data_IF_323990402637
#
_entry.id   IF_323990402637
#
_cell.length_a   1.000
_cell.length_b   1.000
_cell.length_c   1.000
_cell.angle_alpha   90.00
_cell.angle_beta   90.00
_cell.angle_gamma   90.00
#
_symmetry.space_group_name_H-M   'P 1'
#
loop_
_entity.id
_entity.type
_entity.pdbx_description
1 polymer ?
#
# COMPACT_ATOMS: atom_id res chain seq x y z
N UNK A 1 13.88 -26.74 7.40
CA UNK A 1 12.44 -26.33 7.44
C UNK A 1 11.48 -27.23 7.06
N UNK A 2 10.60 -27.49 8.15
CA UNK A 2 8.97 -27.82 7.48
C UNK A 2 8.20 -27.71 6.69
N UNK A 3 7.08 -28.18 6.22
CA UNK A 3 6.36 -27.88 5.21
C UNK A 3 5.67 -26.67 5.40
N UNK A 4 5.03 -27.04 7.05
CA UNK A 4 4.34 -26.33 8.08
C UNK A 4 4.80 -24.86 8.32
N UNK A 5 5.91 -24.56 7.62
CA UNK A 5 6.45 -23.24 7.94
C UNK A 5 6.58 -22.38 7.17
N UNK A 6 5.98 -23.06 5.47
CA UNK A 6 5.62 -22.49 4.13
C UNK A 6 4.34 -21.64 4.31
N UNK A 7 4.59 -20.49 3.79
CA UNK A 7 3.55 -19.21 3.30
C UNK A 7 2.60 -20.03 2.53
N UNK A 8 1.34 -19.85 2.80
CA UNK A 8 0.11 -20.51 1.48
C UNK A 8 0.58 -20.30 0.45
N UNK A 9 0.80 -21.05 -0.60
CA UNK A 9 0.56 -20.03 -2.16
C UNK A 9 -0.21 -19.76 -2.65
N UNK A 10 -0.61 -19.04 -3.49
CA UNK A 10 -0.86 -18.05 -4.23
C UNK A 10 -1.88 -19.85 -5.59
N UNK A 11 -3.06 -19.60 -5.97
CA UNK A 11 -3.26 -20.55 -7.00
C UNK A 11 -2.23 -20.06 -8.52
N UNK A 12 -1.17 -20.98 -8.90
CA UNK A 12 -0.52 -20.69 -9.69
C UNK A 12 -0.77 -20.59 -11.44
N UNK A 13 -2.16 -21.55 -11.56
CA UNK A 13 -2.96 -21.59 -12.85
C UNK A 13 -3.81 -20.56 -12.74
N UNK A 14 -4.25 -19.94 -12.26
CA UNK A 14 -5.16 -18.53 -11.79
C UNK A 14 -4.18 -17.68 -11.69
N UNK A 15 -3.36 -16.90 -11.57
CA UNK A 15 -1.96 -16.19 -11.56
C UNK A 15 -1.60 -16.03 -13.29
N UNK A 16 -1.49 -17.36 -13.74
CA UNK A 16 -0.80 -17.43 -14.75
C UNK A 16 -2.33 -17.10 -16.09
N UNK A 17 -3.29 -17.37 -15.76
CA UNK A 17 -4.49 -16.82 -16.62
C UNK A 17 -4.61 -15.57 -16.34
N UNK A 18 -4.94 -14.53 -15.05
CA UNK A 18 -4.61 -13.40 -14.73
C UNK A 18 -3.98 -12.62 -15.44
N UNK A 19 -2.47 -12.92 -15.29
CA UNK A 19 -1.49 -11.91 -15.64
C UNK A 19 -1.60 -12.67 -17.31
N UNK A 20 -2.14 -13.77 -18.55
CA UNK A 20 -2.67 -13.32 -19.75
C UNK A 20 -3.47 -12.61 -19.69
N UNK A 21 -4.39 -12.19 -19.52
CA UNK A 21 -5.79 -11.54 -19.36
C UNK A 21 -5.42 -9.77 -19.31
N UNK A 22 -4.49 -9.53 -19.10
CA UNK A 22 -3.53 -8.37 -18.68
C UNK A 22 -2.83 -7.98 -20.00
N UNK A 23 -2.38 -8.92 -20.04
CA UNK A 23 -1.65 -8.68 -21.10
C UNK A 23 -2.11 -8.90 -22.59
N UNK A 24 -3.20 -9.89 -23.20
CA UNK A 24 -4.23 -9.17 -23.62
C UNK A 24 -5.40 -7.20 -23.63
N UNK A 25 -5.13 -7.44 -23.09
CA UNK A 25 -6.18 -6.01 -22.40
C UNK A 25 -4.98 -4.95 -21.41
N UNK A 26 -4.26 -4.62 -22.35
CA UNK A 26 -2.75 -3.66 -21.69
C UNK A 26 -3.76 -2.43 -21.79
N UNK A 27 -4.67 -1.56 -21.86
CA UNK A 27 -5.51 -0.66 -21.71
C UNK A 27 -6.35 -0.64 -20.64
N UNK A 28 -6.65 -2.07 -20.50
CA UNK A 28 -7.84 -1.88 -19.16
C UNK A 28 -7.63 -1.01 -17.96
N UNK A 29 -8.92 -0.53 -17.51
CA UNK A 29 -9.24 0.08 -16.47
C UNK A 29 -9.96 -0.28 -15.65
N UNK A 30 -9.49 -0.30 -13.92
CA UNK A 30 -10.84 -0.13 -13.48
C UNK A 30 -11.21 0.57 -12.33
N UNK A 31 -11.69 0.93 -11.88
CA UNK A 31 -12.41 1.84 -11.30
C UNK A 31 -12.90 1.62 -9.75
N UNK A 32 -11.85 1.96 -8.82
CA UNK A 32 -11.78 1.59 -7.24
C UNK A 32 -12.75 2.59 -6.55
N UNK A 33 -13.91 2.03 -5.79
CA UNK A 33 -14.44 3.06 -5.08
C UNK A 33 -14.50 2.88 -3.30
N UNK A 34 -14.80 3.85 -2.65
CA UNK A 34 -14.85 4.17 -1.28
C UNK A 34 -16.04 5.14 -0.91
N UNK A 35 -16.41 5.09 0.28
CA UNK A 35 -16.99 6.18 1.29
C UNK A 35 -16.48 6.31 2.35
N UNK A 36 -15.65 7.36 2.51
CA UNK A 36 -15.64 8.00 3.73
C UNK A 36 -16.72 9.16 4.60
N UNK A 37 -16.73 8.50 5.56
CA UNK A 37 -17.83 9.02 6.67
C UNK A 37 -16.94 9.82 7.83
N UNK A 38 -17.34 11.02 7.58
CA UNK A 38 -16.57 11.71 9.06
C UNK A 38 -17.41 11.52 10.29
N UNK A 39 -16.69 11.00 11.76
CA UNK A 39 -17.22 10.47 12.81
C UNK A 39 -17.03 11.35 14.16
N UNK A 40 -16.66 12.76 13.76
CA UNK A 40 -15.90 13.60 14.59
C UNK A 40 -14.44 13.37 14.87
N UNK A 41 -14.49 14.65 15.65
CA UNK A 41 -12.78 14.77 16.26
C UNK A 41 -11.49 14.52 16.01
N UNK A 42 -11.55 14.58 14.36
CA UNK A 42 -10.66 14.21 13.72
C UNK A 42 -10.39 11.91 13.38
N UNK A 43 -11.66 11.62 13.56
CA UNK A 43 -11.83 10.59 13.79
C UNK A 43 -12.79 10.05 12.03
N UNK A 44 -12.41 9.06 11.37
CA UNK A 44 -13.37 8.52 10.05
C UNK A 44 -13.36 6.95 9.99
N UNK A 45 -14.11 6.77 9.17
CA UNK A 45 -15.00 5.72 8.49
C UNK A 45 -14.83 5.50 7.13
N UNK A 46 -14.01 4.58 6.71
CA UNK A 46 -13.57 4.36 5.27
C UNK A 46 -14.34 2.94 4.90
N UNK A 47 -15.48 3.05 4.26
CA UNK A 47 -16.25 1.44 3.65
C UNK A 47 -15.36 1.32 2.03
N UNK A 48 -15.14 0.27 2.14
CA UNK A 48 -14.91 -0.39 0.64
C UNK A 48 -15.85 -1.35 0.49
N UNK A 49 -16.83 -1.68 -0.67
CA UNK A 49 -18.03 -3.26 -0.81
C UNK A 49 -18.51 -3.27 0.42
N UNK A 50 -18.18 -4.71 1.35
CA UNK A 50 -19.51 -4.84 2.06
C UNK A 50 -17.98 -5.44 3.30
N UNK A 51 -16.91 -5.02 2.89
CA UNK A 51 -15.60 -5.34 4.10
C UNK A 51 -16.48 -4.09 5.84
N UNK A 52 -15.64 -4.43 6.46
CA UNK A 52 -15.75 -3.83 7.82
C UNK A 52 -15.03 -2.63 7.59
N UNK A 53 -15.34 -1.79 7.94
CA UNK A 53 -14.74 0.06 7.65
C UNK A 53 -13.05 0.03 8.35
N UNK A 54 -12.48 0.92 7.53
CA UNK A 54 -11.67 0.67 7.57
C UNK A 54 -11.78 2.15 9.02
N UNK A 55 -11.24 2.21 10.02
CA UNK A 55 -11.31 3.41 11.04
C UNK A 55 -9.69 3.85 10.91
N UNK A 56 -9.93 5.08 11.21
CA UNK A 56 -9.14 6.34 10.76
C UNK A 56 -8.92 7.49 12.00
N UNK A 57 -8.04 7.96 12.36
CA UNK A 57 -7.88 8.76 13.10
C UNK A 57 -6.30 9.69 13.94
N UNK A 58 -6.34 10.42 14.38
CA UNK A 58 -4.68 10.97 14.44
C UNK A 58 -4.53 11.15 16.01
N UNK A 59 -3.41 11.30 16.19
CA UNK A 59 -2.65 11.46 17.57
C UNK A 59 -3.25 12.25 18.32
N UNK A 60 -2.81 12.17 20.00
CA UNK A 60 -3.35 13.35 20.54
C UNK A 60 -2.35 14.55 19.95
N UNK A 61 -1.07 14.34 19.64
CA UNK A 61 0.12 15.56 19.05
C UNK A 61 -0.72 16.35 18.27
N UNK A 62 -2.04 15.54 17.38
CA UNK A 62 -2.30 16.04 16.37
C UNK A 62 -4.30 16.36 16.19
N UNK A 63 -3.99 16.09 17.27
CA UNK A 63 -5.56 16.86 18.57
C UNK A 63 -6.54 15.44 18.42
N UNK A 64 -5.64 14.22 17.85
CA UNK A 64 -7.03 13.37 17.65
C UNK A 64 -7.05 12.48 19.06
N UNK A 65 -7.26 11.35 19.11
CA UNK A 65 -7.88 10.16 20.21
C UNK A 65 -7.06 9.06 20.33
N UNK A 66 -6.26 8.54 19.19
CA UNK A 66 -5.39 7.68 18.75
C UNK A 66 -6.05 6.37 19.04
N UNK A 67 -7.98 6.43 18.52
CA UNK A 67 -8.16 4.90 18.35
C UNK A 67 -7.86 4.20 17.09
N UNK A 68 -7.17 4.64 16.45
CA UNK A 68 -7.09 3.75 14.95
C UNK A 68 -5.78 4.97 14.46
N UNK A 69 -5.00 3.85 13.67
CA UNK A 69 -4.10 4.49 12.64
C UNK A 69 -4.41 5.85 12.30
N UNK A 70 -3.29 6.61 11.50
CA UNK A 70 -3.45 7.69 11.30
C UNK A 70 -3.48 7.71 9.73
N UNK A 71 -3.98 8.40 9.06
CA UNK A 71 -3.66 8.17 7.60
C UNK A 71 -2.74 8.01 6.71
N UNK A 72 -1.70 8.54 7.27
CA UNK A 72 -0.25 8.36 6.47
C UNK A 72 -0.07 7.02 7.05
N UNK A 73 -0.29 6.45 8.12
CA UNK A 73 0.07 5.05 8.68
C UNK A 73 -0.79 4.14 7.02
N UNK A 74 -2.18 4.49 7.47
CA UNK A 74 -3.08 3.81 6.38
C UNK A 74 -2.40 3.42 5.08
N UNK A 75 -2.01 4.75 4.16
CA UNK A 75 -1.18 5.12 3.41
C UNK A 75 0.03 3.65 3.22
N UNK A 76 0.30 4.41 4.04
CA UNK A 76 2.16 3.30 4.11
C UNK A 76 1.75 1.24 4.27
N UNK A 77 0.64 1.54 4.46
CA UNK A 77 -0.05 -0.01 4.90
C UNK A 77 -0.51 -0.22 4.04
N UNK A 78 -1.26 0.74 3.12
CA UNK A 78 -1.50 0.11 1.91
C UNK A 78 -0.78 -0.20 0.75
N UNK A 79 0.31 0.52 0.41
CA UNK A 79 1.29 0.26 -0.22
C UNK A 79 2.50 -0.91 0.28
N UNK A 80 2.58 -1.53 1.85
CA UNK A 80 2.94 -2.92 2.64
C UNK A 80 2.34 -3.50 1.96
N UNK A 81 0.83 -3.84 2.12
CA UNK A 81 0.13 -4.55 1.55
C UNK A 81 0.49 -4.69 0.01
N UNK A 82 0.12 -3.83 -1.00
CA UNK A 82 0.53 -4.32 -2.22
C UNK A 82 1.52 -4.91 -2.70
N UNK A 83 2.61 -4.45 -2.15
CA UNK A 83 4.44 -5.09 -2.28
C UNK A 83 4.09 -6.75 -1.59
N UNK A 84 3.56 -6.75 -0.47
CA UNK A 84 3.38 -8.03 0.01
C UNK A 84 2.97 -9.00 -1.34
N UNK A 85 1.67 -8.72 -1.72
CA UNK A 85 0.76 -9.26 -2.63
C UNK A 85 1.56 -9.75 -3.92
N UNK A 86 2.49 -8.78 -4.29
CA UNK A 86 2.92 -8.67 -5.48
C UNK A 86 4.01 -9.64 -5.40
N UNK A 87 4.99 -9.65 -4.30
CA UNK A 87 6.37 -10.04 -4.35
C UNK A 87 6.00 -11.87 -4.09
N UNK A 88 4.28 -12.35 -3.02
CA UNK A 88 4.51 -13.09 -3.38
C UNK A 88 3.98 -13.76 -4.71
N UNK A 89 2.92 -13.00 -5.49
CA UNK A 89 2.41 -13.61 -6.74
C UNK A 89 3.83 -13.74 -7.76
N UNK A 90 4.77 -12.80 -7.64
CA UNK A 90 5.92 -13.12 -8.52
C UNK A 90 6.25 -14.57 -7.90
N UNK A 91 6.90 -14.68 -6.44
CA UNK A 91 7.61 -15.80 -6.20
C UNK A 91 6.66 -16.91 -6.75
N UNK A 92 5.34 -17.24 -6.86
CA UNK A 92 4.89 -18.09 -7.23
C UNK A 92 4.58 -18.25 -8.43
N UNK A 93 4.76 -17.14 -9.25
CA UNK A 93 5.01 -17.43 -11.21
C UNK A 93 6.83 -18.06 -11.29
N UNK A 94 7.53 -17.59 -10.59
CA UNK A 94 8.88 -17.98 -10.75
C UNK A 94 8.54 -19.47 -9.74
N UNK A 95 7.66 -20.00 -9.23
CA UNK A 95 7.87 -21.60 -8.69
C UNK A 95 8.39 -21.57 -7.05
N UNK A 96 8.64 -20.46 -6.27
CA UNK A 96 9.50 -19.95 -5.71
C UNK A 96 8.37 -20.12 -4.27
N UNK A 97 8.67 -20.82 -3.14
CA UNK A 97 7.83 -21.07 -2.19
C UNK A 97 8.58 -20.29 -1.08
N UNK A 98 7.87 -19.39 -0.71
CA UNK A 98 8.07 -18.19 0.61
C UNK A 98 8.22 -19.23 2.14
N UNK A 99 8.86 -18.70 2.85
CA UNK A 99 8.82 -18.95 4.27
C UNK A 99 8.75 -17.84 5.21
N UNK A 100 8.91 -16.81 5.16
CA UNK A 100 8.93 -15.21 5.81
C UNK A 100 8.86 -14.44 4.70
N UNK A 101 8.20 -13.20 4.73
CA UNK A 101 7.75 -11.47 3.84
C UNK A 101 7.06 -10.92 4.91
N UNK A 102 7.61 -10.36 5.23
CA UNK A 102 7.57 -8.92 6.12
C UNK A 102 7.87 -7.96 5.38
N UNK A 103 7.48 -6.36 5.01
CA UNK A 103 7.72 -5.35 4.48
C UNK A 103 7.57 -4.58 5.89
N UNK A 104 8.29 -3.81 6.47
CA UNK A 104 8.79 -2.30 7.31
C UNK A 104 8.77 -1.31 6.36
N UNK A 105 8.07 -0.12 7.01
CA UNK A 105 7.94 0.65 6.13
C UNK A 105 8.07 1.76 7.35
N UNK A 106 8.82 2.86 6.81
CA UNK A 106 9.22 4.21 7.06
C UNK A 106 8.54 5.57 5.95
N UNK A 107 8.23 6.61 6.64
CA UNK A 107 7.94 7.71 5.90
C UNK A 107 8.32 8.43 6.37
N UNK A 108 9.40 9.83 6.00
CA UNK A 108 9.22 11.03 6.10
C UNK A 108 8.15 11.69 6.11
N UNK A 109 7.08 12.11 6.57
CA UNK A 109 6.27 13.22 6.34
C UNK A 109 6.43 14.98 6.99
N UNK A 110 5.63 15.68 5.97
CA UNK A 110 5.52 17.09 6.07
C UNK A 110 4.89 17.63 7.07
N UNK A 111 4.92 18.54 7.60
CA UNK A 111 4.44 19.10 8.44
C UNK A 111 3.40 19.76 8.30
N UNK A 112 2.21 18.62 9.37
CA UNK A 112 0.65 19.09 9.03
C UNK A 112 -0.06 20.43 9.73
N UNK A 113 0.94 21.31 10.53
CA UNK A 113 0.18 22.32 10.97
C UNK A 113 -0.05 23.75 10.38
N UNK A 114 -0.42 23.42 9.03
CA UNK A 114 -0.85 23.87 7.80
C UNK A 114 -2.30 24.18 8.23
N UNK A 115 -3.12 22.94 8.91
CA UNK A 115 -4.18 22.73 8.99
C UNK A 115 -5.30 23.96 9.73
N UNK A 116 -6.07 24.59 8.75
CA UNK A 116 -6.64 25.52 9.88
C UNK A 116 -5.27 26.95 9.51
N UNK A 117 -4.41 27.04 9.05
CA UNK A 117 -3.52 28.26 9.15
C UNK A 117 -3.72 29.09 7.97
N UNK A 118 -4.78 29.32 7.81
CA UNK A 118 -4.86 30.13 6.17
C UNK A 118 -4.16 31.71 6.23
N UNK A 119 -3.79 31.69 5.21
CA UNK A 119 -2.45 32.37 4.81
C UNK A 119 -1.19 31.77 5.20
N UNK A 120 -0.86 31.00 5.42
CA UNK A 120 0.52 30.30 6.04
C UNK A 120 0.61 29.05 5.26
N UNK A 121 0.13 28.82 4.08
CA UNK A 121 -0.06 27.65 3.10
C UNK A 121 1.43 27.37 2.43
N UNK A 122 1.71 25.91 2.60
CA UNK A 122 3.02 25.60 2.28
C UNK A 122 2.52 24.93 0.96
N UNK A 123 3.75 24.83 -0.01
CA UNK A 123 3.38 24.52 -1.70
C UNK A 123 3.25 22.85 -1.37
N UNK A 124 2.37 22.24 -2.03
CA UNK A 124 1.68 21.12 -2.35
C UNK A 124 3.31 20.26 -2.30
N UNK A 125 3.96 20.06 -3.05
CA UNK A 125 5.06 19.52 -2.20
C UNK A 125 5.97 19.35 -1.22
N UNK A 126 5.56 20.37 -0.75
CA UNK A 126 5.98 20.26 1.10
C UNK A 126 5.58 19.41 1.88
N UNK A 127 4.15 19.29 1.34
CA UNK A 127 3.09 18.60 1.95
C UNK A 127 3.36 17.18 1.90
N UNK A 128 2.59 16.03 2.75
CA UNK A 128 2.76 14.31 2.55
C UNK A 128 4.32 13.98 2.57
N UNK A 129 4.32 13.44 2.36
CA UNK A 129 5.58 12.09 2.43
C UNK A 129 7.08 13.03 2.00
N UNK A 130 7.69 13.16 2.50
CA UNK A 130 9.02 13.20 1.31
C UNK A 130 10.16 12.57 1.02
N UNK A 131 10.08 11.19 2.42
CA UNK A 131 10.53 10.25 1.84
C UNK A 131 9.79 9.05 2.12
N UNK A 132 10.06 8.06 1.22
CA UNK A 132 9.54 6.71 1.55
C UNK A 132 10.53 5.57 1.59
N UNK A 133 10.69 5.03 2.68
CA UNK A 133 11.57 3.54 2.94
C UNK A 133 11.34 2.16 3.25
N UNK A 134 11.31 1.46 2.60
CA UNK A 134 10.97 0.16 2.46
C UNK A 134 12.15 -0.77 2.87
N UNK A 135 12.45 -1.84 3.64
CA UNK A 135 12.90 -2.69 4.03
C UNK A 135 11.93 -4.30 3.95
N UNK A 136 12.41 -5.18 3.17
CA UNK A 136 11.80 -6.34 3.22
C UNK A 136 12.57 -7.33 3.70
N UNK A 137 12.09 -8.26 4.26
CA UNK A 137 12.55 -9.19 4.66
C UNK A 137 12.19 -10.65 4.20
N UNK A 138 12.54 -11.39 3.87
CA UNK A 138 12.03 -12.31 2.70
C UNK A 138 12.95 -13.74 2.68
N UNK A 139 12.54 -14.69 2.74
CA UNK A 139 12.95 -16.18 3.42
C UNK A 139 12.20 -17.34 2.12
N UNK A 140 12.72 -17.83 1.27
CA UNK A 140 12.55 -18.92 0.77
C UNK A 140 13.18 -19.91 0.38
N UNK A 141 12.72 -20.95 -0.51
CA UNK A 141 13.15 -22.15 -1.21
C UNK A 141 14.09 -22.00 -2.38
N UNK A 142 14.98 -20.32 -2.66
CA UNK A 142 15.24 -19.72 -3.92
C UNK A 142 16.95 -19.17 -2.99
N UNK A 143 18.26 -19.02 -3.98
CA UNK A 143 19.19 -18.33 -3.56
C UNK A 143 18.48 -17.09 -3.27
N UNK A 144 19.51 -15.80 -2.90
CA UNK A 144 19.47 -14.85 -1.96
C UNK A 144 19.19 -13.54 -3.46
N UNK A 145 19.89 -13.47 -4.47
CA UNK A 145 19.80 -13.18 -5.68
C UNK A 145 18.56 -12.85 -6.09
N UNK A 146 17.98 -14.54 -6.63
CA UNK A 146 16.61 -14.42 -6.90
C UNK A 146 15.27 -13.70 -6.43
N UNK A 147 15.55 -14.39 -4.77
CA UNK A 147 14.77 -13.71 -3.43
C UNK A 147 14.74 -11.49 -3.99
N UNK A 148 16.22 -11.27 -4.11
CA UNK A 148 16.46 -9.54 -4.50
C UNK A 148 15.61 -9.31 -5.46
N UNK A 149 16.35 -9.95 -7.00
CA UNK A 149 15.29 -10.42 -8.07
C UNK A 149 13.25 -10.33 -8.15
N UNK A 150 12.87 -10.93 -7.35
CA UNK A 150 11.66 -11.32 -6.60
C UNK A 150 10.92 -9.77 -6.72
N UNK A 151 11.65 -9.12 -5.57
CA UNK A 151 11.15 -8.44 -4.78
C UNK A 151 11.41 -6.76 -5.50
N UNK A 152 12.60 -6.60 -6.21
CA UNK A 152 12.51 -5.70 -7.44
C UNK A 152 11.61 -5.27 -8.57
N UNK A 153 11.23 -6.57 -8.88
CA UNK A 153 10.34 -6.77 -9.83
C UNK A 153 9.12 -6.42 -9.11
N UNK A 154 8.71 -7.29 -8.21
CA UNK A 154 7.23 -6.80 -7.18
C UNK A 154 6.96 -4.66 -7.08
N UNK A 155 8.19 -4.66 -6.71
CA UNK A 155 8.15 -2.89 -6.26
C UNK A 155 8.33 -2.25 -7.68
N UNK A 156 8.87 -2.47 -8.58
CA UNK A 156 8.60 -1.62 -10.22
C UNK A 156 7.00 -1.77 -10.61
N UNK A 157 6.65 -2.75 -10.44
CA UNK A 157 5.37 -3.06 -10.90
C UNK A 157 4.19 -2.98 -9.74
N UNK A 158 4.67 -2.54 -8.62
CA UNK A 158 3.34 -2.38 -7.49
C UNK A 158 2.53 -1.28 -8.18
N UNK A 159 1.21 -1.20 -8.30
CA UNK A 159 0.22 -0.03 -8.17
C UNK A 159 0.27 1.20 -7.48
N UNK A 160 0.94 0.48 -6.08
CA UNK A 160 0.42 1.34 -4.77
C UNK A 160 2.15 2.10 -5.05
N UNK A 161 3.30 1.72 -5.54
CA UNK A 161 4.29 2.50 -5.33
C UNK A 161 4.50 2.93 -6.32
N UNK A 162 3.44 3.10 -7.38
CA UNK A 162 3.67 3.84 -8.32
C UNK A 162 2.53 5.16 -8.57
N UNK A 163 2.01 4.93 -7.47
CA UNK A 163 0.97 5.80 -6.97
C UNK A 163 1.58 7.08 -6.14
N UNK A 164 2.60 6.76 -5.27
CA UNK A 164 3.59 7.50 -4.40
C UNK A 164 4.75 7.96 -5.40
N UNK A 165 4.88 7.34 -6.53
CA UNK A 165 6.55 8.18 -7.39
C UNK A 165 5.92 9.11 -8.52
N UNK A 166 4.60 8.86 -8.69
CA UNK A 166 3.88 9.92 -10.26
C UNK A 166 2.98 10.38 -9.27
N UNK A 167 3.01 11.73 -9.82
CA UNK A 167 1.65 12.39 -9.82
C UNK A 167 0.65 11.72 -10.62
N UNK A 168 -0.14 12.28 -10.01
CA UNK A 168 -1.80 11.76 -10.41
C UNK A 168 -2.53 12.79 -10.50
N UNK A 169 -3.14 12.71 -11.29
CA UNK A 169 -4.44 14.15 -11.24
C UNK A 169 -5.92 13.64 -10.49
N UNK A 170 -5.41 14.77 -9.94
CA UNK A 170 -6.78 14.71 -8.71
C UNK A 170 -7.81 16.06 -8.81
N UNK A 171 -9.15 15.44 -8.66
CA UNK A 171 -10.60 15.98 -8.96
C UNK A 171 -11.28 16.52 -7.91
N UNK A 172 -11.58 17.48 -7.29
CA UNK A 172 -12.29 17.19 -6.10
C UNK A 172 -13.08 18.50 -6.12
N UNK A 173 -15.00 18.13 -6.01
CA UNK A 173 -15.68 18.37 -6.06
C UNK A 173 -16.87 18.68 -4.80
N UNK A 174 -17.47 19.98 -4.71
CA UNK A 174 -18.71 19.93 -3.93
C UNK A 174 -19.65 19.92 -4.40
N UNK A 175 -21.24 18.85 -3.77
CA UNK A 175 -22.21 18.42 -4.25
C UNK A 175 -23.63 18.91 -3.50
#
# INVERSE_FOLDING_TARGET
>A
MSKDDMLKPIDKAGLVAFAEKGRNNPNSRGTVKTKTVYDGQFRSLSYSGQHTAVVVDEPPHLLGQDTAPAPSEVLLSALGGCLCVGIHAVATARGVTLSKLVVLMEGDIGNSAAWGAFGAEKKPEEMGFQAVRVNVEIEGDAPRTTLDEIVAHANYNSPMANCIRNPIPMDVKVT
#
